data_IF_369999841650
#
_entry.id   IF_369999841650
#
_cell.length_a   1.000
_cell.length_b   1.000
_cell.length_c   1.000
_cell.angle_alpha   90.00
_cell.angle_beta   90.00
_cell.angle_gamma   90.00
#
_symmetry.space_group_name_H-M   'P 1'
#
loop_
_entity.id
_entity.type
_entity.pdbx_description
1 polymer ?
#
# COMPACT_ATOMS: atom_id res chain seq x y z
N UNK A 1 -13.47 27.24 -4.22
CA UNK A 1 -14.41 26.57 -2.95
C UNK A 1 -14.50 25.53 -3.66
N UNK A 2 -14.19 24.24 -2.87
CA UNK A 2 -14.00 23.11 -3.75
C UNK A 2 -15.91 22.49 -3.35
N UNK A 3 -16.76 22.62 -3.97
CA UNK A 3 -18.21 21.77 -3.87
C UNK A 3 -18.30 20.21 -3.10
N UNK A 4 -18.95 20.17 -2.24
CA UNK A 4 -19.20 19.25 -1.90
C UNK A 4 -20.27 17.89 -1.86
N UNK A 5 -19.58 16.96 -2.62
CA UNK A 5 -20.59 16.02 -3.18
C UNK A 5 -21.56 15.27 -1.88
N UNK A 6 -22.54 15.50 -2.27
CA UNK A 6 -23.84 15.45 -1.47
C UNK A 6 -24.20 13.86 -1.44
N UNK A 7 -24.12 12.61 -0.41
CA UNK A 7 -24.55 11.66 -0.58
C UNK A 7 -25.89 11.71 -0.14
N UNK A 8 -27.04 10.62 -0.45
CA UNK A 8 -28.48 10.41 -0.39
C UNK A 8 -28.73 9.02 0.14
N UNK A 9 -29.27 8.59 1.00
CA UNK A 9 -29.93 7.65 1.38
C UNK A 9 -31.28 7.58 1.54
N UNK A 10 -32.07 7.84 0.28
CA UNK A 10 -34.12 7.71 0.78
C UNK A 10 -34.61 6.07 1.00
N UNK A 11 -34.14 5.06 1.42
CA UNK A 11 -34.51 4.30 2.21
C UNK A 11 -34.30 3.78 3.87
N UNK A 12 -35.08 3.86 4.26
CA UNK A 12 -34.91 3.34 5.95
C UNK A 12 -35.58 2.47 6.44
N UNK A 13 -34.91 1.73 7.67
CA UNK A 13 -35.55 0.83 8.22
C UNK A 13 -35.70 1.74 9.62
N UNK A 14 -35.48 2.45 9.94
CA UNK A 14 -35.91 3.08 10.86
C UNK A 14 -36.75 3.19 12.13
N UNK A 15 -36.66 3.09 13.16
CA UNK A 15 -37.69 2.94 14.31
C UNK A 15 -37.37 3.68 15.11
N UNK A 16 -38.38 5.49 15.23
CA UNK A 16 -38.05 6.43 16.39
C UNK A 16 -39.00 5.53 18.09
N UNK A 17 -39.62 4.74 18.33
CA UNK A 17 -39.61 3.69 19.34
C UNK A 17 -38.33 3.43 19.71
N UNK A 18 -37.26 2.95 19.36
CA UNK A 18 -36.17 2.68 19.94
C UNK A 18 -35.27 3.45 20.22
N UNK A 19 -35.94 4.98 20.29
CA UNK A 19 -35.05 5.94 20.64
C UNK A 19 -34.83 5.55 21.91
N UNK A 20 -33.94 6.37 23.23
CA UNK A 20 -33.45 6.67 24.27
C UNK A 20 -34.52 7.89 25.10
N UNK A 21 -35.36 6.85 26.02
CA UNK A 21 -36.50 7.91 26.72
C UNK A 21 -35.66 8.36 27.78
N UNK A 22 -34.38 8.30 28.56
CA UNK A 22 -33.58 9.04 29.47
C UNK A 22 -33.17 10.37 29.01
N UNK A 23 -33.82 11.13 27.94
CA UNK A 23 -33.81 12.88 27.02
C UNK A 23 -33.03 13.55 28.38
N UNK A 24 -33.40 13.47 29.60
CA UNK A 24 -33.06 14.56 30.10
C UNK A 24 -32.26 14.30 31.71
N UNK A 25 -31.47 15.68 32.07
CA UNK A 25 -30.60 14.78 33.21
C UNK A 25 -31.71 14.89 34.57
N UNK A 26 -31.11 13.93 35.60
CA UNK A 26 -31.32 13.75 36.59
C UNK A 26 -32.26 15.49 37.26
N UNK A 27 -33.70 15.25 37.96
CA UNK A 27 -34.10 16.65 38.06
C UNK A 27 -33.68 15.86 39.80
N UNK A 28 -33.56 17.41 40.35
CA UNK A 28 -33.20 17.19 41.68
C UNK A 28 -34.35 17.03 42.56
N UNK A 29 -34.57 15.99 43.35
CA UNK A 29 -35.75 15.99 44.50
C UNK A 29 -36.65 16.87 44.73
N UNK A 30 -36.35 18.28 44.43
CA UNK A 30 -36.88 19.58 44.84
C UNK A 30 -37.84 19.95 43.31
N UNK A 31 -37.40 19.34 42.27
CA UNK A 31 -38.03 19.77 40.72
C UNK A 31 -37.25 20.77 40.03
N UNK A 32 -35.91 20.87 40.41
CA UNK A 32 -35.02 22.04 40.18
C UNK A 32 -34.28 21.68 38.78
N UNK A 33 -34.19 21.84 37.89
CA UNK A 33 -32.91 21.87 36.63
C UNK A 33 -32.09 22.20 36.33
N UNK A 34 -30.95 21.26 36.43
CA UNK A 34 -29.89 21.63 36.75
C UNK A 34 -28.81 22.18 35.62
N UNK A 35 -29.10 23.75 35.65
CA UNK A 35 -28.33 24.52 34.34
C UNK A 35 -26.66 23.63 33.81
N UNK A 36 -26.30 23.93 32.71
CA UNK A 36 -24.72 23.52 32.42
C UNK A 36 -23.56 24.87 32.95
N UNK A 37 -24.29 25.59 33.38
CA UNK A 37 -22.83 26.54 33.35
C UNK A 37 -22.61 27.59 34.85
N UNK A 38 -23.43 27.01 35.69
CA UNK A 38 -23.10 27.57 37.10
C UNK A 38 -22.00 26.80 37.78
N UNK A 39 -20.47 27.44 38.31
CA UNK A 39 -19.79 26.97 38.88
C UNK A 39 -19.86 27.28 40.50
N UNK A 40 -21.04 26.04 40.91
CA UNK A 40 -21.17 26.01 42.56
C UNK A 40 -20.87 24.92 42.84
N UNK A 41 -20.25 24.79 44.12
CA UNK A 41 -19.58 23.58 44.96
C UNK A 41 -20.87 22.41 45.26
N UNK A 42 -20.20 21.55 45.47
CA UNK A 42 -21.72 20.42 46.07
C UNK A 42 -22.17 19.79 44.38
N UNK A 43 -21.90 19.11 43.73
CA UNK A 43 -22.90 18.43 43.29
C UNK A 43 -22.03 16.95 43.14
N UNK A 44 -22.29 15.85 44.38
CA UNK A 44 -21.92 14.49 45.05
C UNK A 44 -23.05 13.64 44.18
N UNK A 45 -23.04 13.44 43.23
CA UNK A 45 -23.97 12.37 42.61
C UNK A 45 -23.46 12.11 41.69
N UNK A 46 -24.36 10.58 41.21
CA UNK A 46 -23.97 10.24 39.67
C UNK A 46 -25.02 10.65 38.54
N UNK A 47 -24.66 10.96 37.97
CA UNK A 47 -25.74 10.70 36.41
C UNK A 47 -25.71 10.39 34.92
N UNK A 48 -26.59 9.82 34.63
CA UNK A 48 -26.77 9.36 33.07
C UNK A 48 -27.95 9.50 32.13
N UNK A 49 -27.61 10.05 31.44
CA UNK A 49 -28.64 10.80 30.51
C UNK A 49 -28.17 10.66 28.54
N UNK A 50 -28.93 10.39 27.88
CA UNK A 50 -28.50 10.97 26.66
C UNK A 50 -29.24 12.10 26.10
N UNK A 51 -28.21 13.55 25.60
CA UNK A 51 -28.58 13.97 25.07
C UNK A 51 -28.72 13.91 23.10
N UNK A 52 -29.62 14.33 22.66
CA UNK A 52 -29.86 14.23 21.27
C UNK A 52 -28.58 15.22 20.48
N UNK A 53 -27.84 14.81 19.71
CA UNK A 53 -27.05 15.81 18.75
C UNK A 53 -27.62 16.22 17.94
N UNK A 54 -27.81 17.32 18.05
CA UNK A 54 -28.45 18.17 16.82
C UNK A 54 -27.77 18.18 15.63
N UNK A 55 -28.86 18.37 14.30
CA UNK A 55 -27.88 18.64 13.52
C UNK A 55 -27.07 19.30 13.09
N UNK A 56 -25.36 18.95 11.71
CA UNK A 56 -24.07 19.70 11.81
C UNK A 56 -23.59 20.23 13.11
N UNK A 57 -23.99 19.82 14.16
CA UNK A 57 -23.09 19.45 15.33
C UNK A 57 -21.56 18.80 14.65
N UNK A 58 -20.52 19.12 15.64
CA UNK A 58 -18.96 18.24 15.23
C UNK A 58 -19.52 16.88 14.45
N UNK A 59 -19.91 16.33 15.48
CA UNK A 59 -20.25 14.86 15.84
C UNK A 59 -21.33 14.14 14.98
N UNK A 60 -22.48 15.29 14.65
CA UNK A 60 -23.40 14.56 13.55
C UNK A 60 -22.36 14.74 11.85
N UNK A 61 -21.80 15.76 11.98
CA UNK A 61 -20.90 16.01 10.54
C UNK A 61 -19.93 14.80 10.43
N UNK A 62 -19.34 14.55 11.84
CA UNK A 62 -18.22 13.33 11.53
C UNK A 62 -19.15 11.72 10.95
N UNK A 63 -20.05 11.83 11.80
CA UNK A 63 -21.08 10.33 11.59
C UNK A 63 -21.67 10.64 9.98
N UNK A 64 -22.07 11.49 9.37
CA UNK A 64 -22.41 11.93 8.11
C UNK A 64 -21.28 11.78 7.05
N UNK A 65 -20.07 12.25 7.39
CA UNK A 65 -18.81 12.37 6.47
C UNK A 65 -18.35 10.93 6.33
N UNK A 66 -18.24 9.67 7.25
CA UNK A 66 -17.55 8.66 7.86
C UNK A 66 -18.64 7.55 6.97
N UNK A 67 -19.69 7.67 7.14
CA UNK A 67 -21.06 7.06 6.69
C UNK A 67 -20.86 7.27 4.90
N UNK A 68 -20.63 8.71 4.53
CA UNK A 68 -20.76 8.92 3.06
C UNK A 68 -19.45 8.17 2.33
N UNK A 69 -18.07 8.49 3.04
CA UNK A 69 -16.80 8.26 2.95
C UNK A 69 -17.35 6.42 2.79
N UNK A 70 -17.81 5.62 3.14
CA UNK A 70 -18.06 3.88 3.11
C UNK A 70 -18.57 3.84 2.00
N UNK A 71 -19.45 4.60 1.62
CA UNK A 71 -20.86 4.31 0.06
C UNK A 71 -19.49 4.71 -0.89
N UNK A 72 -19.27 5.78 -0.75
CA UNK A 72 -18.21 5.94 -2.18
C UNK A 72 -17.51 4.62 -2.46
N UNK A 73 -17.01 4.77 -0.88
CA UNK A 73 -15.15 3.60 -1.49
C UNK A 73 -16.34 1.97 -1.80
N UNK A 74 -17.29 1.77 -1.23
CA UNK A 74 -17.97 0.34 -1.92
C UNK A 74 -18.61 0.63 -3.04
N UNK A 75 -18.91 1.66 -3.45
CA UNK A 75 -19.30 2.01 -5.27
C UNK A 75 -18.38 2.29 -5.83
N UNK A 76 -16.67 2.24 -5.63
CA UNK A 76 -15.59 2.11 -6.45
C UNK A 76 -15.03 4.00 -6.70
N UNK A 77 -15.85 4.72 -6.06
CA UNK A 77 -15.70 6.25 -6.33
C UNK A 77 -14.82 6.21 -5.17
N UNK A 78 -13.71 7.32 -5.12
CA UNK A 78 -12.64 7.81 -4.20
C UNK A 78 -12.56 9.19 -4.19
N UNK A 79 -13.70 9.39 -3.10
CA UNK A 79 -13.75 11.49 -3.31
C UNK A 79 -13.43 11.49 -1.85
N UNK A 80 -12.93 12.75 -1.37
CA UNK A 80 -12.07 13.50 0.09
C UNK A 80 -13.15 14.56 -0.07
N UNK A 81 -14.34 14.96 -0.39
CA UNK A 81 -14.96 15.86 -0.60
C UNK A 81 -16.61 15.32 -0.50
N UNK A 82 -16.59 14.48 0.31
CA UNK A 82 -18.29 13.72 0.58
C UNK A 82 -18.88 13.94 2.20
N UNK A 83 -20.08 13.82 2.05
CA UNK A 83 -20.99 14.21 3.23
C UNK A 83 -22.27 13.90 2.53
N UNK A 84 -22.98 12.97 3.70
CA UNK A 84 -24.03 12.44 3.79
C UNK A 84 -25.16 13.76 3.78
N UNK A 85 -26.04 13.62 3.05
CA UNK A 85 -27.36 14.87 3.42
C UNK A 85 -27.81 15.09 4.40
N UNK A 86 -28.26 14.03 5.39
CA UNK A 86 -28.61 13.22 6.50
C UNK A 86 -28.91 11.68 6.70
N UNK A 87 -28.68 11.60 7.68
CA UNK A 87 -28.78 10.10 8.34
C UNK A 87 -30.07 9.73 8.03
N UNK A 88 -30.40 7.94 7.50
CA UNK A 88 -31.85 7.83 7.31
C UNK A 88 -32.62 7.81 8.11
N UNK A 89 -33.78 7.89 7.51
CA UNK A 89 -35.05 8.17 8.77
C UNK A 89 -35.28 7.83 9.72
N UNK A 90 -36.01 8.64 10.82
CA UNK A 90 -35.93 7.89 12.11
C UNK A 90 -34.62 7.08 12.92
N UNK A 91 -33.42 7.60 11.87
CA UNK A 91 -32.11 6.93 12.68
C UNK A 91 -31.60 8.22 13.49
N UNK A 92 -31.40 8.51 15.08
CA UNK A 92 -30.84 9.55 15.51
C UNK A 92 -29.62 9.58 16.46
N UNK A 93 -28.44 9.96 16.82
CA UNK A 93 -27.14 10.26 17.25
C UNK A 93 -28.02 11.25 18.70
N UNK A 94 -27.36 10.02 19.72
CA UNK A 94 -27.68 11.05 21.09
C UNK A 94 -26.03 10.41 21.35
N UNK A 95 -25.98 11.52 22.32
CA UNK A 95 -24.53 11.91 23.63
C UNK A 95 -25.07 11.49 24.77
N UNK A 96 -24.12 10.28 25.29
CA UNK A 96 -24.41 9.45 26.46
C UNK A 96 -23.79 10.39 27.77
N UNK A 97 -24.48 11.01 28.09
CA UNK A 97 -23.49 11.86 29.53
C UNK A 97 -23.35 10.94 30.58
N UNK A 98 -21.92 10.38 30.95
CA UNK A 98 -21.73 9.78 32.26
C UNK A 98 -21.36 10.52 33.31
N UNK A 99 -21.91 10.56 34.19
CA UNK A 99 -20.48 11.36 35.42
C UNK A 99 -20.61 10.79 36.74
N UNK A 100 -19.21 10.39 37.39
CA UNK A 100 -19.37 9.75 38.72
C UNK A 100 -18.75 10.76 39.80
N UNK A 101 -18.98 9.99 40.69
CA UNK A 101 -18.02 10.99 41.79
C UNK A 101 -17.48 10.81 41.84
N UNK A 102 -16.63 10.20 41.45
CA UNK A 102 -14.85 9.67 41.34
C UNK A 102 -13.99 10.38 40.14
N UNK A 103 -14.95 11.18 39.17
CA UNK A 103 -14.77 11.19 38.17
C UNK A 103 -14.22 12.86 37.71
N UNK A 104 -12.98 13.77 37.73
CA UNK A 104 -13.28 15.24 37.31
C UNK A 104 -14.02 15.96 36.14
N UNK A 105 -14.40 14.99 35.46
CA UNK A 105 -15.14 15.28 33.57
C UNK A 105 -15.71 14.31 33.60
N UNK A 106 -17.15 15.09 33.29
CA UNK A 106 -18.03 13.67 32.76
C UNK A 106 -17.78 12.98 30.92
N UNK A 107 -17.84 11.70 31.48
CA UNK A 107 -17.18 10.86 30.04
C UNK A 107 -18.67 11.11 28.92
N UNK A 108 -18.40 11.41 27.77
CA UNK A 108 -19.67 11.46 26.47
C UNK A 108 -19.68 10.81 25.44
N UNK A 109 -20.01 9.33 25.19
CA UNK A 109 -20.18 9.07 24.41
C UNK A 109 -21.16 8.56 23.42
N UNK A 110 -20.98 8.76 21.57
CA UNK A 110 -21.95 9.10 21.05
C UNK A 110 -22.74 7.60 20.32
N UNK A 111 -24.05 7.60 20.52
CA UNK A 111 -24.55 6.48 19.62
C UNK A 111 -25.38 6.52 18.82
N UNK A 112 -25.75 5.60 17.76
CA UNK A 112 -26.93 5.93 16.51
C UNK A 112 -27.96 5.01 17.05
N UNK A 113 -29.31 5.75 17.66
CA UNK A 113 -30.59 4.69 17.83
C UNK A 113 -31.34 4.88 16.13
N UNK A 114 -32.52 3.86 16.78
CA UNK A 114 -33.20 4.09 15.28
C UNK A 114 -33.29 2.18 14.75
N UNK A 115 -32.44 1.44 15.13
CA UNK A 115 -32.62 0.01 14.37
C UNK A 115 -34.01 -0.97 15.00
N UNK A 116 -34.58 -1.54 14.47
CA UNK A 116 -35.64 -2.39 14.61
C UNK A 116 -35.57 -3.18 15.45
N UNK A 117 -34.64 -3.50 16.28
CA UNK A 117 -34.28 -4.97 17.00
C UNK A 117 -33.78 -3.99 18.75
N UNK A 118 -34.21 -2.76 18.77
CA UNK A 118 -34.06 -1.82 20.01
C UNK A 118 -32.05 -1.83 20.31
N UNK A 119 -31.17 -2.75 19.04
CA UNK A 119 -30.03 -2.14 19.30
C UNK A 119 -29.49 -0.62 19.06
N UNK A 120 -28.36 -0.51 19.14
CA UNK A 120 -27.92 0.57 19.23
C UNK A 120 -26.35 0.72 18.35
N UNK A 121 -25.91 1.59 17.29
CA UNK A 121 -24.79 1.68 16.83
C UNK A 121 -23.44 2.13 17.81
N UNK A 122 -22.86 2.10 18.15
CA UNK A 122 -21.42 2.79 18.98
C UNK A 122 -20.95 3.56 17.91
N UNK A 123 -20.41 3.30 16.89
CA UNK A 123 -19.79 4.00 15.85
C UNK A 123 -20.43 4.00 14.05
N UNK A 124 -19.48 5.08 13.42
CA UNK A 124 -20.09 4.32 12.12
C UNK A 124 -20.03 3.35 11.59
N UNK A 125 -18.66 2.50 11.97
CA UNK A 125 -18.28 1.40 11.17
C UNK A 125 -19.21 -0.02 11.55
N UNK A 126 -19.94 0.25 13.24
CA UNK A 126 -20.71 -0.81 13.09
C UNK A 126 -21.97 -0.46 12.35
N UNK A 127 -22.43 0.71 11.81
CA UNK A 127 -23.34 0.92 11.21
C UNK A 127 -23.17 0.87 9.70
N UNK A 128 -22.22 1.07 9.44
CA UNK A 128 -21.81 0.92 7.35
C UNK A 128 -22.45 0.02 6.89
N UNK A 129 -22.39 -1.92 7.64
CA UNK A 129 -22.38 -2.67 6.81
C UNK A 129 -24.20 -2.38 6.80
N UNK A 130 -25.06 -1.82 7.69
CA UNK A 130 -26.12 -1.81 7.81
C UNK A 130 -26.61 -0.81 6.46
N UNK A 131 -25.81 0.31 6.58
CA UNK A 131 -26.43 1.65 6.02
C UNK A 131 -26.22 0.92 4.29
N UNK A 132 -25.32 0.02 3.96
CA UNK A 132 -25.32 -0.06 2.79
C UNK A 132 -26.11 -1.17 2.58
N UNK A 133 -26.77 -2.07 3.27
CA UNK A 133 -27.64 -2.88 2.92
C UNK A 133 -28.91 -1.98 2.81
N UNK A 134 -29.22 -1.04 3.12
CA UNK A 134 -30.64 0.41 3.13
C UNK A 134 -30.57 0.94 2.03
N UNK A 135 -28.74 0.97 1.21
CA UNK A 135 -28.87 1.70 -0.02
C UNK A 135 -28.58 0.37 -1.27
N UNK A 136 -28.26 -0.60 -1.11
CA UNK A 136 -28.00 -1.77 -2.12
C UNK A 136 -28.68 -2.60 -2.16
N UNK A 137 -29.41 -3.10 -1.20
CA UNK A 137 -30.29 -4.91 -1.24
C UNK A 137 -31.53 -4.29 -1.94
N UNK A 138 -31.72 -5.16 -2.73
CA UNK A 138 -32.98 -5.46 -3.39
C UNK A 138 -33.99 -5.86 -3.18
N UNK A 139 -34.16 -7.02 -2.38
CA UNK A 139 -35.28 -7.71 -1.71
C UNK A 139 -35.51 -7.12 0.04
N UNK A 140 -34.67 -6.42 0.57
CA UNK A 140 -34.77 -5.72 1.59
C UNK A 140 -35.20 -6.92 2.90
N UNK A 141 -34.70 -7.71 2.60
CA UNK A 141 -35.15 -9.23 3.72
C UNK A 141 -33.46 -8.80 4.41
N UNK A 142 -33.58 -8.24 6.13
CA UNK A 142 -33.05 -8.29 6.88
C UNK A 142 -32.38 -9.33 7.33
N UNK A 143 -32.61 -10.50 6.85
CA UNK A 143 -31.50 -11.77 7.11
C UNK A 143 -30.04 -11.81 5.83
N UNK A 144 -30.89 -11.23 5.05
CA UNK A 144 -29.67 -11.31 4.59
C UNK A 144 -28.08 -9.41 5.01
N UNK A 145 -28.75 -8.75 5.49
CA UNK A 145 -27.95 -7.93 6.06
C UNK A 145 -26.89 -8.68 7.58
N UNK A 146 -25.79 -7.66 7.09
CA UNK A 146 -24.32 -8.32 7.54
C UNK A 146 -24.26 -7.46 8.95
N UNK A 147 -24.58 -6.61 9.40
CA UNK A 147 -24.86 -5.74 10.11
C UNK A 147 -24.54 -6.51 11.64
N UNK A 148 -23.83 -5.86 12.44
CA UNK A 148 -23.93 -6.02 14.63
C UNK A 148 -25.49 -6.36 15.18
N UNK A 149 -26.62 -5.55 14.15
CA UNK A 149 -27.60 -5.50 15.06
C UNK A 149 -28.67 -6.37 14.36
N UNK A 150 -28.46 -6.88 13.25
CA UNK A 150 -29.08 -7.95 12.35
C UNK A 150 -28.95 -9.37 12.55
N UNK A 151 -27.49 -9.40 13.28
CA UNK A 151 -26.95 -10.74 13.09
C UNK A 151 -27.59 -11.31 14.84
N UNK A 152 -27.85 -12.28 14.93
CA UNK A 152 -28.13 -13.08 16.08
C UNK A 152 -26.77 -13.26 17.41
N UNK A 153 -26.79 -12.44 17.85
CA UNK A 153 -26.11 -12.57 19.43
C UNK A 153 -24.38 -12.54 19.01
N UNK A 154 -24.14 -12.74 17.66
CA UNK A 154 -22.46 -12.48 17.55
C UNK A 154 -21.88 -11.26 17.83
N UNK A 155 -21.63 -11.27 19.13
CA UNK A 155 -20.23 -9.65 19.41
C UNK A 155 -19.31 -10.43 18.50
N UNK A 156 -18.78 -9.26 17.15
CA UNK A 156 -17.57 -9.33 16.32
C UNK A 156 -16.66 -9.37 17.90
N UNK A 157 -15.32 -10.17 17.61
CA UNK A 157 -14.58 -10.58 19.15
C UNK A 157 -14.12 -9.09 19.47
N UNK A 158 -14.31 -8.73 20.55
CA UNK A 158 -14.19 -7.56 21.18
C UNK A 158 -12.43 -7.01 20.33
N UNK A 159 -12.01 -6.56 19.93
CA UNK A 159 -10.68 -5.95 19.43
C UNK A 159 -10.10 -5.47 21.13
N UNK A 160 -10.09 -6.20 21.91
CA UNK A 160 -9.13 -5.32 23.08
C UNK A 160 -7.64 -4.86 22.52
N UNK A 161 -7.53 -3.48 22.55
CA UNK A 161 -6.72 -2.29 21.90
C UNK A 161 -5.25 -3.03 21.93
N UNK A 162 -5.22 -3.81 21.39
CA UNK A 162 -3.31 -4.45 21.00
C UNK A 162 -3.89 -4.04 19.72
N UNK A 163 -2.58 -3.35 18.92
CA UNK A 163 -2.50 -2.65 17.66
C UNK A 163 -2.78 -3.89 16.83
N UNK A 164 -4.13 -4.38 16.49
CA UNK A 164 -4.63 -5.47 15.86
C UNK A 164 -3.59 -5.36 14.26
N UNK A 165 -3.03 -6.18 14.06
CA UNK A 165 -2.97 -6.41 12.28
C UNK A 165 -3.89 -6.05 11.81
N UNK A 166 -3.88 -5.35 10.49
CA UNK A 166 -5.04 -4.53 9.88
C UNK A 166 -5.36 -5.69 9.11
N UNK A 167 -7.00 -5.98 9.22
CA UNK A 167 -7.12 -6.92 8.84
C UNK A 167 -6.96 -7.36 7.23
N UNK A 168 -7.14 -8.10 6.89
CA UNK A 168 -6.71 -8.85 5.83
C UNK A 168 -7.18 -7.42 4.35
N UNK A 169 -8.28 -7.09 4.23
CA UNK A 169 -8.73 -6.42 3.28
C UNK A 169 -8.41 -4.67 3.62
N UNK A 170 -7.89 -4.31 4.70
CA UNK A 170 -7.62 -3.02 5.20
C UNK A 170 -6.01 -3.07 4.71
N UNK A 171 -5.67 -4.49 4.77
CA UNK A 171 -3.91 -4.20 4.35
C UNK A 171 -4.52 -4.14 3.06
N UNK A 172 -4.99 -5.23 2.33
CA UNK A 172 -5.25 -4.95 0.67
C UNK A 172 -5.28 -3.56 0.37
N UNK A 173 -6.13 -3.29 0.74
CA UNK A 173 -6.84 -1.56 0.62
C UNK A 173 -5.74 -0.92 0.74
N UNK A 174 -4.78 -0.67 1.93
CA UNK A 174 -3.57 0.34 2.06
C UNK A 174 -2.16 -0.19 0.75
N UNK A 175 -2.32 -1.56 0.73
CA UNK A 175 -1.40 -1.93 -0.40
C UNK A 175 -1.76 -1.25 -2.03
N UNK A 176 -3.10 -1.57 -2.22
CA UNK A 176 -3.41 -0.93 -3.36
C UNK A 176 -3.33 0.58 -3.66
N UNK A 177 -3.78 1.08 -2.69
CA UNK A 177 -3.42 2.48 -2.40
C UNK A 177 -1.96 2.76 -3.10
N UNK A 178 -0.90 2.20 -2.17
CA UNK A 178 0.42 1.95 -2.29
C UNK A 178 1.06 2.22 -3.49
N UNK A 179 0.30 1.25 -4.49
CA UNK A 179 0.50 0.40 -5.30
C UNK A 179 0.61 1.90 -6.36
N UNK A 180 -0.60 2.37 -6.14
CA UNK A 180 -1.31 3.45 -6.79
C UNK A 180 -0.65 4.88 -7.20
N UNK A 181 -0.07 4.99 -5.76
CA UNK A 181 0.50 6.32 -5.72
C UNK A 181 1.71 6.01 -6.41
N UNK A 182 2.22 4.79 -5.86
CA UNK A 182 4.27 4.34 -6.72
C UNK A 182 3.99 4.00 -8.03
N UNK A 183 2.79 4.23 -9.03
CA UNK A 183 3.04 3.91 -10.46
C UNK A 183 1.81 4.25 -10.98
N UNK A 184 1.40 6.02 -10.58
CA UNK A 184 0.85 6.72 -11.25
C UNK A 184 2.04 7.70 -11.79
N UNK A 185 1.41 8.43 -13.20
CA UNK A 185 2.16 9.51 -13.46
C UNK A 185 2.62 10.67 -12.41
N UNK A 186 3.76 11.14 -12.30
CA UNK A 186 4.21 12.11 -11.58
C UNK A 186 4.61 11.07 -9.79
N UNK A 187 4.52 10.27 -10.15
CA UNK A 187 4.44 9.48 -8.67
C UNK A 187 6.11 9.61 -7.96
N UNK A 188 6.50 9.17 -6.83
CA UNK A 188 7.35 9.88 -6.35
C UNK A 188 8.59 8.54 -6.97
N UNK A 189 9.73 8.79 -6.80
CA UNK A 189 11.39 8.32 -7.39
C UNK A 189 11.24 7.19 -6.37
N UNK A 190 11.30 7.37 -5.39
CA UNK A 190 11.86 5.94 -4.16
C UNK A 190 10.53 5.62 -3.27
N UNK A 191 10.71 4.83 -2.97
CA UNK A 191 9.41 3.93 -2.40
C UNK A 191 9.73 3.30 -1.24
N UNK A 192 8.43 3.30 0.18
CA UNK A 192 8.55 2.58 1.31
C UNK A 192 9.42 0.97 1.04
N UNK A 193 10.80 1.24 2.48
CA UNK A 193 11.20 -0.03 2.55
C UNK A 193 12.64 -0.14 1.14
N UNK A 194 12.74 1.02 0.05
CA UNK A 194 13.82 1.01 -1.19
C UNK A 194 15.05 0.86 0.06
N UNK A 195 15.94 0.84 -0.81
CA UNK A 195 17.53 1.87 -0.70
C UNK A 195 18.04 2.30 -0.96
N UNK A 196 18.55 3.56 -0.95
CA UNK A 196 19.29 4.49 -1.74
C UNK A 196 20.34 5.37 -0.81
N UNK A 197 20.89 5.89 -1.76
CA UNK A 197 22.57 6.40 -1.31
C UNK A 197 21.96 7.84 -1.13
N UNK A 198 22.18 8.35 0.57
CA UNK A 198 22.09 9.64 0.98
C UNK A 198 23.19 10.38 0.24
N UNK A 199 23.04 11.52 -0.57
CA UNK A 199 24.08 12.35 -0.78
C UNK A 199 24.57 13.36 0.04
N UNK A 200 25.43 13.45 0.95
CA UNK A 200 25.92 14.87 1.93
C UNK A 200 26.20 16.13 1.68
N UNK A 201 25.34 16.91 2.45
CA UNK A 201 25.53 18.35 1.74
C UNK A 201 26.87 19.12 1.71
N UNK A 202 27.31 18.81 2.20
CA UNK A 202 29.21 19.39 2.34
C UNK A 202 30.03 18.64 1.23
N UNK A 203 30.00 17.66 0.61
CA UNK A 203 30.98 16.46 0.06
C UNK A 203 30.14 15.82 -0.67
N UNK A 204 30.21 15.27 -1.73
CA UNK A 204 30.05 14.09 -2.63
C UNK A 204 29.72 12.85 -1.80
N UNK A 205 29.75 13.15 -0.56
CA UNK A 205 30.03 11.37 0.16
C UNK A 205 28.64 10.99 0.30
N UNK A 206 28.76 9.24 -0.01
CA UNK A 206 27.29 9.00 -0.16
C UNK A 206 26.90 7.63 0.83
N UNK A 207 26.26 7.80 1.59
CA UNK A 207 25.80 6.78 2.70
C UNK A 207 24.39 6.23 2.16
N UNK A 208 24.43 4.68 2.62
CA UNK A 208 22.80 3.93 2.18
C UNK A 208 22.13 3.72 3.30
N UNK A 209 21.03 4.71 2.92
CA UNK A 209 19.82 4.41 3.86
C UNK A 209 18.47 4.10 2.93
N UNK A 210 17.73 3.59 4.63
CA UNK A 210 16.12 2.98 4.06
C UNK A 210 15.01 3.80 3.56
N UNK A 211 14.38 3.91 2.74
CA UNK A 211 13.25 5.03 2.86
C UNK A 211 11.84 4.46 3.60
N UNK A 212 11.47 5.17 4.75
CA UNK A 212 10.34 5.12 5.72
C UNK A 212 9.49 5.61 5.31
N UNK A 213 9.63 6.74 5.34
CA UNK A 213 8.08 7.47 5.07
C UNK A 213 8.26 8.71 3.88
N UNK A 214 7.13 9.17 3.13
CA UNK A 214 7.27 10.45 2.59
C UNK A 214 6.26 10.83 2.36
N UNK A 215 7.01 12.43 2.11
CA UNK A 215 5.73 13.11 2.01
C UNK A 215 5.80 14.31 0.67
N UNK A 216 4.57 14.04 0.43
CA UNK A 216 4.24 14.00 -0.96
C UNK A 216 3.84 16.06 -1.47
N UNK A 217 3.42 16.96 -0.38
CA UNK A 217 3.46 18.16 -0.76
C UNK A 217 4.52 19.05 0.63
N UNK A 218 4.44 20.09 -0.32
CA UNK A 218 4.80 20.66 -1.81
C UNK A 218 5.74 20.32 -2.83
N UNK A 219 6.69 19.78 -1.38
CA UNK A 219 7.92 19.35 -2.59
C UNK A 219 7.73 17.98 -1.70
N UNK A 220 8.61 16.89 -2.84
CA UNK A 220 8.85 15.63 -2.40
C UNK A 220 9.93 15.25 -1.41
N UNK A 221 9.62 14.73 -0.36
CA UNK A 221 10.70 14.35 0.72
C UNK A 221 10.26 12.55 1.70
N UNK A 222 11.06 12.62 2.29
CA UNK A 222 11.43 11.53 2.58
C UNK A 222 12.48 11.42 3.78
N UNK A 223 11.00 10.63 5.09
CA UNK A 223 11.82 10.20 5.95
C UNK A 223 13.11 8.98 5.85
N UNK A 224 14.51 9.18 5.81
CA UNK A 224 15.33 7.83 5.82
C UNK A 224 15.77 7.78 7.26
N UNK A 225 15.97 6.33 7.11
CA UNK A 225 16.53 5.73 8.46
C UNK A 225 18.16 5.26 8.02
N UNK A 226 18.98 5.66 8.69
CA UNK A 226 20.75 4.32 8.58
C UNK A 226 20.13 3.43 8.61
N UNK A 227 20.97 2.14 7.61
CA UNK A 227 20.96 0.68 8.04
C UNK A 227 21.86 0.37 9.34
N UNK A 228 22.62 1.06 10.12
CA UNK A 228 23.81 0.04 10.75
C UNK A 228 23.10 0.51 12.13
N UNK A 229 21.69 0.69 12.36
CA UNK A 229 21.06 0.95 13.41
C UNK A 229 21.25 2.25 14.55
N UNK A 230 21.83 2.97 14.30
CA UNK A 230 21.83 4.85 14.69
C UNK A 230 20.38 5.17 14.23
N UNK A 231 19.66 5.03 15.25
CA UNK A 231 18.22 5.60 14.78
C UNK A 231 18.30 7.07 14.92
N UNK A 232 18.53 7.34 13.68
CA UNK A 232 18.27 9.01 12.79
C UNK A 232 17.15 9.05 11.84
N UNK A 233 16.02 8.98 12.76
CA UNK A 233 15.38 9.12 10.91
C UNK A 233 15.06 10.65 11.18
N UNK A 234 15.50 10.97 9.51
CA UNK A 234 15.59 12.45 8.95
C UNK A 234 15.14 12.92 7.73
N UNK A 235 14.20 13.82 7.96
CA UNK A 235 13.57 14.12 6.35
C UNK A 235 14.30 15.18 5.59
N UNK A 236 14.63 13.96 4.47
CA UNK A 236 15.20 14.73 3.20
C UNK A 236 14.73 15.25 1.77
N UNK A 237 15.11 16.48 1.34
CA UNK A 237 14.79 16.45 -0.29
C UNK A 237 14.66 15.44 -1.04
N UNK A 238 13.77 14.99 -2.37
CA UNK A 238 13.92 13.90 -3.34
C UNK A 238 15.68 14.32 -3.80
N UNK A 239 15.99 15.55 -4.09
CA UNK A 239 17.23 15.66 -4.46
C UNK A 239 18.74 15.43 -4.13
N UNK A 240 18.50 14.56 -2.58
CA UNK A 240 19.50 14.18 -2.14
C UNK A 240 19.77 13.00 -2.09
N UNK A 241 18.95 12.01 -2.83
CA UNK A 241 18.60 10.82 -2.85
C UNK A 241 19.18 10.30 -4.00
N UNK A 242 20.05 9.19 -4.53
CA UNK A 242 19.92 8.49 -5.69
C UNK A 242 19.77 7.36 -5.17
N UNK A 243 19.00 6.65 -6.80
CA UNK A 243 19.36 5.03 -6.49
C UNK A 243 19.76 4.11 -6.25
N UNK A 244 20.02 3.16 -5.41
CA UNK A 244 21.04 2.32 -5.31
C UNK A 244 22.18 1.98 -6.45
N UNK A 245 21.32 1.26 -7.07
CA UNK A 245 22.31 0.91 -8.62
C UNK A 245 23.14 1.82 -9.09
N UNK A 246 22.99 3.12 -8.91
CA UNK A 246 23.74 3.85 -9.51
C UNK A 246 24.54 4.60 -8.98
N UNK A 247 25.36 3.68 -8.02
CA UNK A 247 27.06 3.76 -7.08
C UNK A 247 27.31 2.69 -7.01
N UNK A 248 28.63 2.26 -7.29
CA UNK A 248 29.23 0.95 -6.50
C UNK A 248 29.31 1.16 -5.34
N UNK A 249 29.36 0.30 -4.56
CA UNK A 249 29.64 -0.33 -3.34
C UNK A 249 30.82 -1.23 -2.98
N UNK A 250 32.07 -0.58 -2.04
CA UNK A 250 32.70 -1.18 -1.89
C UNK A 250 32.41 -2.72 -0.84
N UNK A 251 32.58 -4.13 -1.50
CA UNK A 251 32.42 -5.31 -0.41
C UNK A 251 33.24 -5.45 0.25
N UNK A 252 34.72 -3.96 0.79
CA UNK A 252 35.07 -4.74 1.52
C UNK A 252 35.02 -3.47 2.55
N UNK A 253 34.19 -2.67 2.43
CA UNK A 253 34.36 -1.18 3.41
C UNK A 253 33.60 -1.18 4.29
N UNK A 254 34.72 -0.97 5.60
CA UNK A 254 34.32 -0.78 6.77
C UNK A 254 33.25 -0.40 7.09
N UNK A 255 32.23 0.37 6.65
CA UNK A 255 31.02 0.97 7.07
C UNK A 255 29.97 -0.04 6.97
N UNK A 256 29.58 -0.34 7.99
CA UNK A 256 28.53 -1.34 8.64
C UNK A 256 27.02 -0.92 8.01
N UNK A 257 26.80 0.67 7.20
CA UNK A 257 25.49 0.93 6.70
C UNK A 257 25.37 0.06 5.39
N UNK A 258 26.76 0.16 4.79
CA UNK A 258 27.48 -0.26 3.70
C UNK A 258 27.14 -2.22 3.30
N UNK A 259 28.17 -2.44 4.16
CA UNK A 259 27.64 -4.15 4.58
C UNK A 259 26.28 -4.69 4.17
N UNK A 260 25.36 -3.85 5.67
CA UNK A 260 24.19 -4.08 5.38
C UNK A 260 23.56 -4.13 4.44
N UNK A 261 23.94 -2.76 3.33
CA UNK A 261 23.20 -2.60 2.18
C UNK A 261 23.17 -3.44 1.34
N UNK A 262 24.48 -3.97 0.98
CA UNK A 262 24.82 -5.38 0.55
C UNK A 262 24.13 -6.28 0.29
N UNK A 263 24.22 -6.56 1.55
CA UNK A 263 23.50 -7.89 2.20
C UNK A 263 21.95 -7.82 1.78
N UNK A 264 21.56 -7.08 2.12
CA UNK A 264 19.72 -6.58 1.84
C UNK A 264 19.94 -6.90 0.38
N UNK A 265 20.78 -6.13 -0.61
CA UNK A 265 20.85 -5.69 -2.40
C UNK A 265 21.21 -7.72 -2.35
N UNK A 266 21.35 -8.64 -2.10
CA UNK A 266 21.06 -10.25 -2.31
C UNK A 266 20.19 -11.11 -1.71
N UNK A 267 19.10 -9.90 -1.32
CA UNK A 267 17.61 -10.41 -0.86
C UNK A 267 16.48 -10.28 -1.72
N UNK A 268 15.39 -11.38 -1.64
CA UNK A 268 14.13 -10.93 -2.49
C UNK A 268 12.86 -11.02 -1.30
N UNK A 269 12.08 -10.48 -1.53
CA UNK A 269 10.16 -11.04 -0.98
C UNK A 269 9.11 -10.76 -1.80
N UNK A 270 8.43 -11.53 -1.60
CA UNK A 270 7.21 -11.30 -2.72
C UNK A 270 6.39 -10.65 -1.48
N UNK A 271 5.48 -10.34 -2.33
CA UNK A 271 4.28 -8.98 -1.37
C UNK A 271 2.95 -9.25 -1.71
N UNK A 272 1.73 -9.49 -0.90
CA UNK A 272 0.17 -9.39 -1.42
C UNK A 272 0.12 -10.28 -2.38
N UNK A 273 -0.25 -11.42 -2.22
CA UNK A 273 -0.24 -12.92 -2.85
C UNK A 273 -1.61 -11.96 -3.02
N UNK A 274 -2.37 -12.48 -4.52
CA UNK A 274 -2.97 -12.27 -5.37
C UNK A 274 -4.02 -13.32 -5.25
N UNK A 275 -5.08 -13.92 -3.97
CA UNK A 275 -5.86 -15.11 -4.20
C UNK A 275 -6.66 -15.18 -5.62
N UNK A 276 -7.53 -14.17 -6.09
CA UNK A 276 -8.05 -14.23 -7.62
C UNK A 276 -8.05 -15.09 -8.34
N UNK A 277 -7.65 -16.08 -8.38
CA UNK A 277 -7.34 -16.84 -10.30
C UNK A 277 -7.36 -18.41 -9.61
N UNK A 278 -7.48 -19.07 -11.04
CA UNK A 278 -7.83 -20.06 -11.16
C UNK A 278 -7.37 -21.24 -12.06
N UNK A 279 -5.99 -20.84 -12.01
CA UNK A 279 -4.58 -21.44 -12.42
C UNK A 279 -3.99 -21.53 -11.54
N UNK A 280 -4.02 -23.66 -10.55
CA UNK A 280 -3.25 -23.76 -9.42
C UNK A 280 -1.80 -23.91 -9.90
N UNK A 281 -1.31 -23.65 -10.93
CA UNK A 281 -0.37 -23.48 -11.56
C UNK A 281 0.96 -22.43 -11.12
N UNK A 282 0.17 -21.27 -10.90
CA UNK A 282 0.94 -20.27 -10.86
C UNK A 282 0.19 -19.11 -9.67
N UNK A 283 1.29 -18.66 -8.98
CA UNK A 283 1.24 -18.20 -7.67
C UNK A 283 0.86 -16.79 -7.95
N UNK A 284 -0.20 -15.65 -8.15
CA UNK A 284 0.49 -14.12 -8.23
C UNK A 284 0.62 -13.42 -7.02
N UNK A 285 1.65 -12.32 -7.14
CA UNK A 285 1.51 -11.56 -6.31
C UNK A 285 1.68 -10.06 -6.81
N UNK A 286 1.03 -8.94 -6.14
CA UNK A 286 1.03 -7.68 -6.73
C UNK A 286 2.26 -6.96 -6.69
N UNK A 287 3.65 -7.54 -6.07
CA UNK A 287 4.94 -7.14 -6.27
C UNK A 287 5.84 -7.85 -5.46
N UNK A 288 7.00 -7.39 -5.80
CA UNK A 288 8.41 -7.64 -5.22
C UNK A 288 9.41 -6.66 -4.77
N UNK A 289 9.91 -7.21 -3.43
CA UNK A 289 10.87 -6.33 -3.83
C UNK A 289 12.26 -7.23 -4.05
N UNK A 290 12.88 -6.82 -4.86
CA UNK A 290 14.62 -7.76 -5.30
C UNK A 290 15.55 -6.73 -4.83
N UNK A 291 16.57 -6.95 -3.90
CA UNK A 291 17.54 -6.37 -3.68
C UNK A 291 17.55 -5.06 -2.84
N UNK A 292 17.68 -3.76 -3.61
CA UNK A 292 17.21 -2.66 -2.76
C UNK A 292 15.87 -1.99 -3.69
N UNK A 293 15.36 -2.52 -5.12
CA UNK A 293 14.14 -1.94 -5.13
C UNK A 293 12.81 -2.60 -4.77
N UNK A 294 11.72 -1.81 -4.72
CA UNK A 294 10.59 -2.37 -4.72
C UNK A 294 9.74 -2.06 -5.98
N UNK A 295 9.28 -3.50 -7.05
CA UNK A 295 8.53 -3.63 -7.71
C UNK A 295 6.75 -4.11 -7.25
N UNK A 296 6.00 -3.36 -8.37
CA UNK A 296 4.42 -3.72 -8.43
C UNK A 296 4.77 -4.09 -9.97
N UNK A 297 3.04 -4.84 -9.69
CA UNK A 297 2.56 -5.10 -11.14
C UNK A 297 2.29 -4.03 -11.98
N UNK A 298 2.04 -3.68 -13.04
CA UNK A 298 2.37 -2.37 -13.78
C UNK A 298 3.30 -0.97 -13.50
N UNK A 299 5.04 -2.02 -13.06
CA UNK A 299 6.16 -1.36 -12.95
C UNK A 299 7.39 -1.90 -14.56
N UNK A 300 7.92 -0.45 -15.00
CA UNK A 300 8.61 -0.57 -16.05
C UNK A 300 10.05 -0.71 -15.38
N UNK A 301 10.87 -2.03 -15.66
CA UNK A 301 11.78 -2.72 -15.05
C UNK A 301 13.11 -3.26 -16.57
N UNK A 302 14.12 -2.80 -15.64
CA UNK A 302 15.14 -3.47 -16.77
C UNK A 302 15.67 -4.80 -16.86
N UNK A 303 15.88 -5.21 -18.19
CA UNK A 303 15.92 -6.69 -18.24
C UNK A 303 17.08 -7.06 -18.94
N UNK A 304 17.70 -7.93 -18.68
CA UNK A 304 18.99 -8.68 -19.37
C UNK A 304 18.79 -8.43 -21.12
N UNK A 305 19.41 -7.67 -22.03
CA UNK A 305 19.25 -7.64 -23.30
C UNK A 305 19.41 -9.03 -23.92
N UNK A 306 18.77 -9.98 -24.80
CA UNK A 306 18.63 -11.08 -25.16
C UNK A 306 19.61 -11.06 -26.65
N UNK A 307 20.00 -10.06 -27.12
CA UNK A 307 20.79 -10.02 -28.28
C UNK A 307 21.66 -8.74 -28.32
N UNK A 308 22.83 -9.64 -28.83
CA UNK A 308 23.89 -9.07 -28.97
C UNK A 308 23.88 -7.34 -29.67
N UNK A 309 23.96 -6.36 -29.16
CA UNK A 309 23.56 -5.33 -29.99
C UNK A 309 23.04 -4.10 -29.34
N UNK A 310 21.83 -4.74 -28.81
CA UNK A 310 20.84 -3.64 -27.99
C UNK A 310 21.63 -3.56 -26.43
N UNK A 311 21.29 -2.21 -26.25
CA UNK A 311 22.30 -1.50 -25.06
C UNK A 311 21.53 -1.72 -23.79
N UNK A 312 20.13 -1.56 -23.80
CA UNK A 312 18.71 -1.82 -22.38
C UNK A 312 17.75 -2.04 -23.48
N UNK A 313 16.87 -3.11 -22.71
CA UNK A 313 15.65 -3.61 -22.61
C UNK A 313 14.95 -3.10 -21.25
N UNK A 314 13.89 -3.31 -21.52
CA UNK A 314 12.66 -2.38 -20.19
C UNK A 314 11.88 -3.72 -20.76
N UNK A 315 11.23 -4.28 -19.87
CA UNK A 315 9.75 -4.97 -19.37
C UNK A 315 8.99 -4.13 -18.26
N UNK A 316 7.71 -3.99 -19.09
CA UNK A 316 6.75 -3.46 -18.90
C UNK A 316 5.52 -4.70 -18.18
N UNK A 317 5.72 -4.89 -16.67
CA UNK A 317 4.60 -6.00 -15.88
C UNK A 317 3.37 -6.11 -15.79
N UNK A 318 3.30 -6.88 -16.34
CA UNK A 318 1.73 -7.16 -16.39
C UNK A 318 1.29 -8.39 -15.75
N UNK A 319 2.29 -9.21 -15.00
CA UNK A 319 1.90 -10.17 -13.73
C UNK A 319 3.47 -10.40 -13.19
N UNK A 320 3.23 -10.42 -11.84
CA UNK A 320 4.48 -11.50 -11.15
C UNK A 320 4.26 -13.09 -10.49
N UNK A 321 4.60 -14.11 -10.57
CA UNK A 321 4.29 -15.07 -9.59
C UNK A 321 5.37 -16.30 -9.28
N UNK A 322 4.95 -16.74 -8.25
CA UNK A 322 5.35 -18.16 -8.57
C UNK A 322 4.97 -19.52 -9.43
N UNK A 323 6.07 -20.33 -10.80
CA UNK A 323 5.92 -21.25 -11.26
C UNK A 323 5.68 -22.31 -10.01
N UNK A 324 5.18 -23.89 -10.56
CA UNK A 324 5.06 -24.97 -9.80
C UNK A 324 6.48 -25.24 -9.43
N UNK A 325 7.39 -25.10 -10.12
CA UNK A 325 9.26 -25.03 -9.80
C UNK A 325 9.50 -24.58 -8.86
N UNK A 326 8.68 -23.35 -8.60
CA UNK A 326 9.07 -22.07 -7.34
C UNK A 326 10.11 -21.32 -7.66
N UNK A 327 10.09 -21.23 -8.85
CA UNK A 327 11.00 -20.43 -9.59
C UNK A 327 9.54 -18.97 -9.86
N UNK A 328 10.30 -18.08 -9.73
CA UNK A 328 9.68 -16.68 -9.52
C UNK A 328 9.71 -15.76 -11.21
N UNK A 329 8.81 -15.67 -11.71
CA UNK A 329 8.76 -15.15 -12.78
C UNK A 329 7.92 -13.61 -12.93
N UNK A 330 8.39 -13.09 -14.14
CA UNK A 330 8.16 -11.56 -14.14
C UNK A 330 6.97 -11.97 -15.68
N UNK A 331 6.37 -11.63 -16.05
CA UNK A 331 5.24 -11.69 -17.45
C UNK A 331 5.43 -10.37 -17.92
N UNK A 332 5.35 -9.57 -18.96
CA UNK A 332 5.12 -8.33 -19.57
C UNK A 332 5.55 -8.28 -21.10
N UNK A 333 5.09 -7.09 -21.60
CA UNK A 333 5.17 -6.22 -22.59
C UNK A 333 7.16 -5.94 -22.42
N UNK A 334 7.97 -6.50 -23.56
CA UNK A 334 9.34 -6.45 -23.93
C UNK A 334 9.75 -5.38 -24.54
N UNK A 335 10.37 -3.89 -24.25
CA UNK A 335 10.64 -2.69 -25.33
C UNK A 335 12.01 -2.62 -25.70
N UNK A 336 12.52 -2.34 -26.22
CA UNK A 336 14.42 -2.12 -27.55
C UNK A 336 14.33 -0.48 -27.27
N UNK A 337 15.65 -0.67 -26.94
CA UNK A 337 15.86 0.84 -27.46
C UNK A 337 16.82 0.63 -28.72
N UNK A 338 15.69 2.00 -29.64
CA UNK A 338 16.78 2.23 -30.91
C UNK A 338 17.03 3.46 -31.16
N UNK A 339 18.20 3.92 -31.96
CA UNK A 339 18.49 5.09 -32.29
C UNK A 339 17.07 5.63 -33.18
N UNK A 340 16.75 7.10 -32.87
CA UNK A 340 15.79 7.44 -33.30
C UNK A 340 16.03 8.08 -34.88
N UNK A 341 15.36 7.68 -36.05
CA UNK A 341 14.81 7.55 -37.39
C UNK A 341 13.96 8.80 -37.38
N UNK A 342 13.53 9.96 -38.05
CA UNK A 342 12.75 10.77 -37.33
C UNK A 342 11.38 10.35 -38.52
N UNK A 343 10.28 10.59 -37.60
CA UNK A 343 8.80 10.59 -38.31
C UNK A 343 7.80 9.59 -37.60
N UNK A 344 7.41 8.71 -36.64
CA UNK A 344 6.64 7.96 -36.11
C UNK A 344 6.51 7.98 -34.52
N UNK A 345 5.87 8.13 -34.01
CA UNK A 345 5.40 8.75 -32.59
C UNK A 345 4.09 7.25 -32.06
N UNK A 346 5.23 6.75 -30.51
CA UNK A 346 5.20 6.32 -29.30
C UNK A 346 3.82 4.85 -29.40
N UNK A 347 4.32 3.88 -29.28
CA UNK A 347 3.55 2.69 -28.50
C UNK A 347 2.66 3.29 -27.08
N UNK A 348 1.53 3.19 -27.09
CA UNK A 348 0.43 3.34 -26.59
C UNK A 348 0.53 2.81 -25.13
N UNK A 349 1.90 1.81 -24.36
CA UNK A 349 1.73 0.99 -23.20
C UNK A 349 2.45 2.11 -22.38
N UNK A 350 3.73 2.76 -22.96
CA UNK A 350 4.98 3.25 -22.00
C UNK A 350 4.54 4.31 -21.05
N UNK A 351 4.96 4.18 -19.97
CA UNK A 351 4.41 5.46 -19.33
C UNK A 351 5.20 7.18 -19.57
N UNK A 352 4.00 7.93 -19.51
CA UNK A 352 4.36 9.14 -19.40
C UNK A 352 5.66 9.42 -19.46
N UNK A 353 6.50 9.19 -18.28
CA UNK A 353 7.80 9.94 -17.73
C UNK A 353 8.88 8.90 -18.80
N UNK A 354 8.69 7.71 -19.68
CA UNK A 354 9.49 6.91 -20.05
C UNK A 354 9.56 7.63 -21.45
N UNK A 355 8.24 8.35 -22.02
CA UNK A 355 7.95 9.06 -23.18
C UNK A 355 8.42 10.02 -23.46
N UNK A 356 8.87 11.02 -21.70
CA UNK A 356 9.06 12.61 -22.17
C UNK A 356 10.33 12.29 -21.76
N UNK A 357 11.42 11.19 -20.82
CA UNK A 357 12.38 11.02 -21.02
C UNK A 357 13.29 10.36 -22.60
N UNK A 358 12.14 9.91 -23.12
CA UNK A 358 12.70 9.02 -25.07
C UNK A 358 12.66 10.60 -25.53
N UNK A 359 11.75 10.90 -25.39
CA UNK A 359 11.62 12.32 -26.41
C UNK A 359 12.89 12.97 -26.11
N UNK A 360 13.12 13.66 -24.87
CA UNK A 360 14.69 14.26 -24.56
C UNK A 360 15.81 13.58 -25.04
N UNK A 361 16.25 12.22 -24.80
CA UNK A 361 17.35 11.21 -25.39
C UNK A 361 17.36 11.52 -26.84
N UNK A 362 16.61 11.77 -27.71
CA UNK A 362 16.29 11.31 -28.76
C UNK A 362 16.22 9.97 -29.00
N UNK A 363 15.41 9.06 -28.30
CA UNK A 363 15.21 7.43 -28.57
C UNK A 363 13.97 6.77 -28.76
N UNK A 364 14.01 5.63 -29.30
CA UNK A 364 12.55 4.97 -29.32
C UNK A 364 12.53 4.25 -28.86
N UNK A 365 11.34 4.08 -28.32
CA UNK A 365 11.58 2.11 -27.80
C UNK A 365 10.03 1.77 -28.54
N UNK A 366 10.74 0.70 -28.86
CA UNK A 366 10.10 -0.78 -29.91
C UNK A 366 9.53 -1.41 -29.14
N UNK A 367 7.95 -2.06 -29.00
CA UNK A 367 7.74 -3.52 -28.16
C UNK A 367 8.31 -4.43 -29.14
N UNK A 368 8.75 -5.44 -28.76
CA UNK A 368 9.74 -6.79 -28.69
C UNK A 368 8.60 -7.90 -28.84
N UNK A 369 7.60 -7.69 -28.40
CA UNK A 369 6.75 -8.92 -28.37
C UNK A 369 5.92 -9.24 -29.88
N UNK A 370 5.88 -10.21 -30.52
CA UNK A 370 5.49 -10.75 -31.71
C UNK A 370 3.55 -10.82 -30.97
N UNK A 371 2.76 -10.68 -32.05
CA UNK A 371 1.04 -10.87 -31.86
C UNK A 371 1.29 -12.15 -32.92
N UNK A 372 0.57 -13.13 -31.99
CA UNK A 372 -0.24 -14.51 -32.70
C UNK A 372 -1.62 -14.59 -33.11
N UNK A 373 -2.51 -15.40 -33.23
CA UNK A 373 -3.97 -15.59 -33.65
C UNK A 373 -4.77 -15.41 -32.51
N UNK A 374 -4.15 -15.72 -31.07
CA UNK A 374 -4.38 -15.47 -29.66
C UNK A 374 -3.99 -14.29 -29.04
N UNK A 375 -3.15 -13.01 -29.99
CA UNK A 375 -2.89 -12.06 -28.82
C UNK A 375 -1.45 -11.57 -29.05
N UNK A 376 -1.40 -10.43 -28.38
CA UNK A 376 0.07 -10.40 -28.09
C UNK A 376 0.45 -11.03 -27.31
N UNK A 377 1.92 -11.91 -27.84
CA UNK A 377 2.77 -12.73 -27.01
C UNK A 377 3.11 -11.80 -25.49
N UNK A 378 2.80 -12.51 -24.33
CA UNK A 378 3.34 -12.10 -23.50
C UNK A 378 4.80 -12.39 -23.06
N UNK A 379 5.43 -11.64 -22.37
CA UNK A 379 6.67 -12.51 -22.79
C UNK A 379 7.37 -12.88 -20.82
N UNK A 380 7.69 -14.01 -20.90
CA UNK A 380 8.55 -14.10 -19.40
C UNK A 380 9.66 -13.74 -19.45
N UNK A 381 9.64 -13.36 -17.78
CA UNK A 381 11.30 -13.26 -17.55
C UNK A 381 11.64 -13.93 -16.81
N UNK A 382 12.76 -14.25 -16.08
CA UNK A 382 12.81 -15.08 -15.03
C UNK A 382 13.66 -13.56 -13.89
N UNK A 383 13.12 -13.59 -12.34
CA UNK A 383 13.91 -13.11 -11.33
C UNK A 383 15.06 -12.48 -11.98
N UNK A 384 15.98 -13.37 -12.00
CA UNK A 384 17.12 -13.30 -12.01
C UNK A 384 18.00 -12.27 -13.31
N UNK A 385 17.01 -12.39 -13.89
CA UNK A 385 17.37 -11.13 -15.26
C UNK A 385 16.66 -10.34 -15.36
N UNK A 386 16.19 -9.59 -14.06
CA UNK A 386 15.61 -8.65 -13.53
C UNK A 386 16.87 -7.18 -13.04
N UNK A 387 17.40 -6.36 -13.86
CA UNK A 387 18.67 -5.17 -13.64
C UNK A 387 17.57 -4.29 -12.62
N UNK A 388 16.88 -4.36 -12.34
CA UNK A 388 15.72 -3.40 -11.07
C UNK A 388 15.09 -2.68 -12.06
N UNK A 389 14.52 -1.66 -11.07
CA UNK A 389 13.50 -0.92 -11.51
C UNK A 389 14.14 0.20 -12.65
N UNK A 390 13.24 0.80 -13.61
CA UNK A 390 14.07 1.50 -14.50
C UNK A 390 14.00 2.82 -13.62
N UNK A 391 14.92 3.87 -14.01
CA UNK A 391 14.60 5.36 -13.38
C UNK A 391 15.40 6.18 -14.86
N UNK A 392 14.84 7.34 -14.93
CA UNK A 392 15.23 8.56 -15.70
C UNK A 392 17.03 8.34 -16.12
N UNK A 393 17.15 8.67 -17.19
CA UNK A 393 18.68 8.74 -17.17
C UNK A 393 19.57 9.46 -16.36
N UNK A 394 19.30 10.58 -15.79
CA UNK A 394 19.80 11.15 -14.42
C UNK A 394 20.70 10.50 -13.89
N UNK A 395 20.39 8.93 -13.86
CA UNK A 395 20.85 7.74 -12.87
C UNK A 395 21.57 6.75 -13.58
N UNK A 396 22.50 6.95 -14.17
CA UNK A 396 23.34 5.23 -14.63
C UNK A 396 23.44 4.57 -13.87
N UNK A 397 23.33 3.11 -14.59
CA UNK A 397 23.06 2.28 -13.26
C UNK A 397 24.48 1.39 -13.54
N UNK A 398 25.29 1.09 -12.55
CA UNK A 398 26.63 0.87 -12.57
C UNK A 398 27.25 -0.25 -12.00
N UNK A 399 26.18 -0.47 -10.95
CA UNK A 399 26.17 -1.88 -9.90
C UNK A 399 25.61 -3.20 -10.60
N UNK A 400 26.84 -4.35 -10.33
CA UNK A 400 26.91 -5.39 -10.65
C UNK A 400 25.36 -6.07 -9.81
N UNK A 401 24.83 -7.43 -10.46
CA UNK A 401 23.68 -7.84 -9.77
C UNK A 401 24.45 -8.93 -9.05
N UNK A 402 23.66 -9.59 -8.05
CA UNK A 402 24.46 -10.89 -7.09
C UNK A 402 24.41 -11.72 -7.92
N UNK A 403 25.02 -13.01 -7.61
CA UNK A 403 25.32 -14.22 -8.01
C UNK A 403 23.89 -15.00 -8.04
N UNK A 404 23.51 -14.90 -6.65
CA UNK A 404 22.37 -15.02 -5.97
C UNK A 404 21.37 -14.09 -5.10
N UNK A 405 20.17 -14.87 -4.75
CA UNK A 405 19.24 -14.12 -4.11
C UNK A 405 18.71 -14.72 -3.42
N UNK A 406 18.52 -14.40 -1.98
CA UNK A 406 17.84 -15.35 -0.65
C UNK A 406 16.49 -14.55 -0.80
N UNK A 407 15.68 -15.66 -0.28
CA UNK A 407 14.30 -15.82 -0.51
C UNK A 407 14.49 -15.26 1.35
N UNK A 408 13.82 -13.96 1.41
CA UNK A 408 13.24 -13.43 2.96
C UNK A 408 11.79 -13.48 3.01
N UNK A 409 11.04 -13.59 4.67
CA UNK A 409 9.71 -13.91 4.60
C UNK A 409 8.61 -12.64 4.20
N UNK A 410 9.79 -11.50 4.36
CA UNK A 410 8.97 -10.12 4.36
C UNK A 410 9.99 -9.23 4.13
N UNK A 411 10.23 -7.86 3.60
CA UNK A 411 10.87 -6.97 4.02
C UNK A 411 11.65 -6.70 4.99
N UNK A 412 10.70 -6.83 6.12
CA UNK A 412 11.62 -6.40 7.21
C UNK A 412 12.81 -7.25 7.84
N UNK A 413 12.22 -8.75 7.64
CA UNK A 413 13.67 -9.77 7.41
C UNK A 413 14.86 -9.14 7.21
N UNK A 414 14.60 -8.99 5.55
CA UNK A 414 16.06 -8.82 5.00
C UNK A 414 16.68 -7.37 5.85
N UNK A 415 15.59 -6.45 6.49
CA UNK A 415 16.82 -5.70 7.65
C UNK A 415 16.92 -6.59 9.04
N UNK A 416 16.72 -7.19 9.60
CA UNK A 416 16.97 -7.68 10.99
C UNK A 416 17.85 -8.74 10.89
N UNK A 417 18.64 -9.40 9.40
CA UNK A 417 19.58 -9.99 9.07
C UNK A 417 20.87 -9.94 9.57
N UNK A 418 20.75 -10.69 10.73
CA UNK A 418 22.76 -10.76 11.68
C UNK A 418 23.60 -11.66 10.79
N UNK A 419 23.24 -12.34 10.16
CA UNK A 419 24.17 -13.82 10.10
C UNK A 419 23.46 -15.07 8.41
N UNK A 420 24.42 -14.42 7.46
CA UNK A 420 24.21 -15.45 6.52
C UNK A 420 25.19 -16.61 6.39
N UNK A 421 24.40 -17.20 5.44
CA UNK A 421 25.39 -18.53 5.06
C UNK A 421 24.73 -18.61 3.71
N UNK A 422 26.00 -18.44 2.53
CA UNK A 422 25.51 -18.48 1.03
C UNK A 422 24.95 -19.63 0.41
N UNK A 423 23.49 -19.68 -0.13
CA UNK A 423 23.35 -20.96 -0.87
C UNK A 423 24.10 -20.66 -2.51
N UNK A 424 25.23 -21.27 -2.77
CA UNK A 424 25.62 -21.28 -4.09
C UNK A 424 24.88 -22.14 -5.29
N UNK A 425 24.84 -21.27 -6.31
CA UNK A 425 24.40 -21.50 -8.22
C UNK A 425 24.94 -22.59 -7.89
N UNK A 426 23.88 -23.90 -8.52
CA UNK A 426 24.45 -24.67 -9.35
C UNK A 426 25.59 -24.92 -10.11
N UNK A 427 26.72 -25.71 -10.84
CA UNK A 427 26.66 -25.63 -11.69
C UNK A 427 26.07 -25.68 -13.00
N UNK A 428 26.17 -24.59 -14.01
CA UNK A 428 25.68 -25.09 -14.96
C UNK A 428 25.91 -26.43 -15.55
N UNK A 429 25.01 -27.38 -16.16
CA UNK A 429 25.34 -28.10 -17.68
C UNK A 429 25.87 -27.75 -18.79
N UNK A 430 27.25 -27.78 -18.91
CA UNK A 430 27.53 -27.24 -20.29
C UNK A 430 27.09 -28.52 -20.87
N UNK A 431 26.15 -28.26 -21.73
CA UNK A 431 25.41 -29.28 -22.77
C UNK A 431 26.40 -28.90 -24.28
N UNK A 432 27.74 -30.03 -24.30
CA UNK A 432 27.88 -30.40 -25.66
C UNK A 432 28.94 -29.34 -26.10
N UNK A 433 30.34 -29.98 -26.20
CA UNK A 433 31.67 -29.83 -27.11
C UNK A 433 32.15 -31.39 -27.45
N UNK A 434 32.15 -32.26 -27.49
CA UNK A 434 33.28 -33.13 -28.11
C UNK A 434 33.53 -32.70 -29.95
N UNK A 435 35.37 -32.53 -29.23
CA UNK A 435 35.97 -32.92 -30.50
C UNK A 435 37.60 -32.58 -29.66
N UNK A 436 38.44 -33.92 -30.47
CA UNK A 436 39.78 -32.95 -30.43
C UNK A 436 40.93 -33.97 -30.21
N UNK A 437 40.77 -35.16 -30.95
CA UNK A 437 42.12 -36.22 -31.04
C UNK A 437 43.67 -35.64 -30.09
N UNK A 438 44.11 -36.14 -29.17
CA UNK A 438 45.36 -35.94 -29.26
C UNK A 438 46.30 -37.53 -29.21
N UNK A 439 47.39 -37.18 -30.40
CA UNK A 439 47.85 -38.24 -30.44
C UNK A 439 49.00 -38.32 -29.26
N UNK A 440 49.42 -39.87 -29.15
CA UNK A 440 50.47 -39.68 -28.14
C UNK A 440 52.13 -40.01 -28.79
N UNK A 441 52.68 -39.10 -28.88
CA UNK A 441 54.54 -39.05 -29.08
C UNK A 441 54.81 -39.99 -27.91
N UNK A 442 55.53 -40.88 -28.13
CA UNK A 442 56.85 -41.10 -27.40
C UNK A 442 57.54 -40.77 -26.69
N UNK A 443 58.65 -40.50 -25.69
CA UNK A 443 60.01 -39.60 -25.57
C UNK A 443 61.13 -40.55 -25.19
N UNK A 444 61.35 -41.13 -26.43
CA UNK A 444 62.74 -42.29 -26.00
C UNK A 444 64.01 -40.87 -25.70
N UNK A 445 64.94 -40.91 -25.07
CA UNK A 445 66.02 -40.48 -24.53
C UNK A 445 65.98 -39.09 -23.68
#
# INVERSE_FOLDING_TARGET
MSTKRIVTVSRSDGDQDQWPTNTHKAVAPDGTLLQPHSPSPIFTGTYDYFRQVEPDEPKDLLWRRKCAEFLCQKGHHVSENVIMNELPKNYKLYEQVKFSSTSSKPRTDVYLFGHPTGRRFRSPNEFNDHLFWLACSATYDRSSCECCCCRNGGKRPRSHGKKTPPKKIDRDNAAVKERLADTRPGAPLFRLGEIAWLVAEQDDTCRPCRIVDRHLDPNISYTIADLAGLQHEQTVDQSRLVPWVSRRADSNSPNKSIQKALQISSSYSLFQKIDDEPDPKFRKFAGIYIGPDKIWVQDLVRIEAEEAGHTEELMYVTSLGVTNDNEVVLNGDVFTREKFVSGYMATRILDQKVLVEAEKLGIKWTQRNGRDASGPHVMQCHMMDVKGRWFPSTFPAVMDQPDSYQRTGNREDAFKFEHCIPLKRPPSQDLGGESGHGEKTPRIE
#
